data_IF_076506396294
#
_entry.id   IF_076506396294
#
_cell.length_a   1.000
_cell.length_b   1.000
_cell.length_c   1.000
_cell.angle_alpha   90.00
_cell.angle_beta   90.00
_cell.angle_gamma   90.00
#
_symmetry.space_group_name_H-M   'P 1'
#
loop_
_entity.id
_entity.type
_entity.pdbx_description
1 polymer ?
#
# COMPACT_ATOMS: atom_id res chain seq x y z
N UNK A 1 14.18 1.59 -14.54
CA UNK A 1 13.45 2.17 -14.75
C UNK A 1 13.42 2.64 -13.34
N UNK A 2 13.28 4.16 -12.83
CA UNK A 2 12.82 4.62 -11.30
C UNK A 2 11.66 5.97 -11.91
N UNK A 3 10.38 5.50 -10.68
CA UNK A 3 9.25 6.19 -10.55
C UNK A 3 9.68 7.22 -9.81
N UNK A 4 8.73 8.29 -9.76
CA UNK A 4 9.47 9.51 -8.55
C UNK A 4 7.98 10.23 -8.33
N UNK A 5 7.82 10.52 -6.92
CA UNK A 5 6.44 11.74 -7.12
C UNK A 5 7.29 12.94 -6.91
N UNK A 6 6.75 13.88 -6.17
CA UNK A 6 7.55 15.23 -5.47
C UNK A 6 8.17 14.80 -4.46
N UNK A 7 7.97 13.53 -3.48
CA UNK A 7 8.64 13.84 -2.60
C UNK A 7 9.38 12.43 -2.52
N UNK A 8 8.96 11.11 -2.83
CA UNK A 8 9.54 9.85 -3.42
C UNK A 8 10.35 9.23 -4.38
N UNK A 9 10.82 8.36 -4.42
CA UNK A 9 11.73 7.33 -5.38
C UNK A 9 11.71 6.23 -5.13
N UNK A 10 11.19 5.37 -6.23
CA UNK A 10 11.20 4.02 -6.05
C UNK A 10 11.73 3.34 -7.54
N UNK A 11 12.50 1.99 -7.19
CA UNK A 11 13.00 1.23 -8.69
C UNK A 11 11.88 0.49 -9.22
N UNK A 12 11.43 0.03 -10.60
CA UNK A 12 10.80 -1.12 -10.67
C UNK A 12 11.38 -2.42 -10.41
N UNK A 13 12.65 -2.90 -10.17
CA UNK A 13 13.24 -3.87 -9.28
C UNK A 13 12.52 -3.78 -8.06
N UNK A 14 12.30 -2.58 -7.09
CA UNK A 14 12.01 -2.74 -6.10
C UNK A 14 10.50 -3.29 -5.44
N UNK A 15 10.29 -4.19 -6.36
CA UNK A 15 8.75 -4.49 -6.10
C UNK A 15 8.37 -5.45 -4.60
N UNK A 16 7.60 -4.86 -3.75
CA UNK A 16 7.63 -5.90 -2.52
C UNK A 16 6.18 -6.63 -2.64
N UNK A 17 5.11 -6.29 -3.49
CA UNK A 17 4.35 -7.31 -3.72
C UNK A 17 3.19 -6.44 -5.58
N UNK A 18 2.65 -7.41 -5.66
CA UNK A 18 2.16 -7.32 -6.81
C UNK A 18 0.42 -7.79 -6.63
N UNK A 19 -0.78 -6.74 -6.52
CA UNK A 19 -1.98 -7.21 -5.99
C UNK A 19 -2.94 -6.91 -7.53
N UNK A 20 -4.18 -7.02 -7.70
CA UNK A 20 -4.85 -7.13 -8.49
C UNK A 20 -5.34 -5.56 -8.59
N UNK A 21 -5.31 -4.28 -8.01
CA UNK A 21 -5.63 -3.00 -8.06
C UNK A 21 -4.48 -2.55 -8.29
N UNK A 22 -3.62 -2.58 -7.42
CA UNK A 22 -2.27 -1.74 -7.25
C UNK A 22 -1.00 -2.81 -7.20
N UNK A 23 -0.10 -2.34 -7.24
CA UNK A 23 1.61 -2.91 -7.14
C UNK A 23 2.21 -1.82 -5.60
N UNK A 24 3.26 -2.87 -4.75
CA UNK A 24 3.40 -2.53 -3.97
C UNK A 24 5.22 -2.20 -4.02
N UNK A 25 5.83 -0.99 -4.01
CA UNK A 25 7.17 -0.90 -3.87
C UNK A 25 8.02 -0.47 -2.79
N UNK A 26 9.25 -1.06 -2.45
CA UNK A 26 9.93 -0.15 -1.41
C UNK A 26 10.64 1.80 -2.05
N UNK A 27 10.29 2.51 -1.30
CA UNK A 27 10.74 3.68 -1.87
C UNK A 27 11.72 4.63 -0.89
N UNK A 28 11.80 5.65 -1.05
CA UNK A 28 12.74 6.35 -0.18
C UNK A 28 12.24 7.57 -0.23
N UNK A 29 12.15 8.61 0.73
CA UNK A 29 11.93 9.90 0.93
C UNK A 29 13.13 10.67 0.19
N UNK A 30 12.85 11.57 -0.50
CA UNK A 30 13.96 12.43 -1.33
C UNK A 30 15.05 12.93 -0.02
N UNK A 31 14.10 13.49 0.72
CA UNK A 31 14.55 14.65 1.82
C UNK A 31 15.90 13.83 3.08
N UNK A 32 14.94 12.77 3.81
CA UNK A 32 15.14 12.12 4.56
C UNK A 32 16.36 11.12 4.68
N UNK A 33 15.95 10.38 3.49
CA UNK A 33 16.67 9.04 3.04
C UNK A 33 15.73 7.66 3.67
N UNK A 34 14.71 8.10 4.80
CA UNK A 34 13.73 7.31 5.10
C UNK A 34 12.84 5.94 3.84
N UNK A 35 12.87 5.03 4.24
CA UNK A 35 12.35 3.56 3.49
C UNK A 35 10.56 3.79 4.00
N UNK A 36 9.95 3.59 2.86
CA UNK A 36 8.77 3.92 2.88
C UNK A 36 8.07 2.56 2.06
N UNK A 37 6.75 2.18 2.32
CA UNK A 37 6.00 1.09 0.98
C UNK A 37 5.51 1.82 -0.09
N UNK A 38 5.85 2.38 -1.20
CA UNK A 38 4.93 3.29 -1.89
C UNK A 38 3.66 1.66 -2.78
N UNK A 39 2.35 2.11 -2.47
CA UNK A 39 1.41 1.30 -2.86
C UNK A 39 0.77 2.29 -4.21
N UNK A 40 0.94 2.18 -5.18
CA UNK A 40 0.58 2.43 -6.69
C UNK A 40 -0.80 1.98 -7.01
N UNK A 41 -1.63 3.14 -7.70
CA UNK A 41 -2.74 2.96 -7.84
C UNK A 41 -2.85 3.52 -9.34
N UNK A 42 -2.98 2.60 -10.28
CA UNK A 42 -3.76 3.57 -11.85
C UNK A 42 -4.85 4.19 -11.51
N UNK A 43 -5.32 5.29 -12.11
CA UNK A 43 -6.26 6.42 -11.63
C UNK A 43 -6.14 7.09 -13.22
N UNK A 44 -7.81 8.06 -13.50
CA UNK A 44 -8.13 8.36 -14.42
C UNK A 44 -7.27 10.00 -14.10
N UNK A 45 -6.94 11.00 -14.96
CA UNK A 45 -6.75 12.08 -15.13
C UNK A 45 -7.84 13.15 -16.47
N UNK A 46 -9.38 12.35 -15.87
CA UNK A 46 -10.11 13.31 -16.39
C UNK A 46 -11.01 13.57 -15.65
N UNK A 47 -11.25 15.18 -15.48
CA UNK A 47 -12.17 15.91 -15.08
C UNK A 47 -12.86 16.54 -16.52
N UNK A 48 -13.18 16.03 -17.40
CA UNK A 48 -14.07 16.28 -18.49
C UNK A 48 -15.16 15.44 -18.87
N UNK A 49 -15.82 15.73 -18.64
CA UNK A 49 -17.34 15.91 -18.73
C UNK A 49 -17.68 14.29 -19.91
N UNK A 50 -18.63 13.70 -19.65
CA UNK A 50 -19.89 13.18 -20.43
C UNK A 50 -19.91 11.96 -20.36
N UNK A 51 -20.60 10.91 -20.70
CA UNK A 51 -21.68 10.35 -21.00
C UNK A 51 -20.97 9.18 -22.05
N UNK A 52 -19.87 8.30 -21.96
CA UNK A 52 -19.67 7.50 -22.59
C UNK A 52 -19.05 6.46 -21.95
N UNK A 53 -20.38 5.32 -22.31
CA UNK A 53 -19.57 3.70 -21.34
C UNK A 53 -18.36 2.92 -21.94
N UNK A 54 -17.53 3.51 -21.65
CA UNK A 54 -16.28 2.80 -21.87
C UNK A 54 -15.60 1.84 -20.42
N UNK A 55 -16.11 0.30 -20.56
CA UNK A 55 -15.69 -0.07 -19.77
C UNK A 55 -14.02 0.12 -18.59
N UNK A 56 -13.19 0.86 -19.37
CA UNK A 56 -12.02 1.24 -18.71
C UNK A 56 -12.74 2.56 -17.63
N UNK A 57 -13.35 3.35 -18.09
CA UNK A 57 -13.42 3.96 -16.90
C UNK A 57 -14.24 3.75 -15.62
N UNK A 58 -15.24 2.71 -15.92
CA UNK A 58 -15.74 2.29 -14.80
C UNK A 58 -14.86 1.43 -13.76
N UNK A 59 -13.77 0.50 -14.53
CA UNK A 59 -12.62 -0.01 -13.34
C UNK A 59 -11.58 0.83 -12.94
N UNK A 60 -11.75 2.25 -13.52
CA UNK A 60 -10.57 3.40 -12.93
C UNK A 60 -11.59 3.83 -11.99
N UNK A 61 -12.53 4.07 -11.94
CA UNK A 61 -13.38 4.88 -10.23
C UNK A 61 -13.41 4.15 -9.36
N UNK A 62 -13.17 2.84 -9.64
CA UNK A 62 -13.17 2.00 -8.73
C UNK A 62 -11.50 1.93 -7.57
N UNK A 63 -10.83 2.18 -9.22
CA UNK A 63 -9.71 2.17 -7.98
C UNK A 63 -8.98 3.47 -7.24
N UNK A 64 -9.87 4.55 -7.39
CA UNK A 64 -10.10 5.60 -6.70
C UNK A 64 -10.68 5.76 -5.72
N UNK A 65 -11.75 5.33 -5.53
CA UNK A 65 -12.89 4.67 -4.42
C UNK A 65 -11.79 3.88 -3.71
N UNK A 66 -11.10 2.75 -3.73
CA UNK A 66 -10.36 1.90 -3.74
C UNK A 66 -9.26 2.09 -2.29
N UNK A 67 -8.41 3.73 -3.04
CA UNK A 67 -7.39 4.49 -2.49
C UNK A 67 -7.92 5.16 -1.32
N UNK A 68 -9.62 6.06 -1.54
CA UNK A 68 -9.96 6.90 -0.57
C UNK A 68 -10.32 6.01 0.54
N UNK A 69 -10.60 4.73 0.55
CA UNK A 69 -11.15 4.05 1.42
C UNK A 69 -9.98 3.47 2.05
N UNK A 70 -8.95 2.90 1.49
CA UNK A 70 -7.81 2.57 2.40
C UNK A 70 -6.70 4.14 3.04
N UNK A 71 -6.95 5.16 2.51
CA UNK A 71 -6.67 6.43 3.02
C UNK A 71 -7.91 6.59 4.48
N UNK A 72 -9.15 6.69 4.48
CA UNK A 72 -9.56 6.75 5.50
C UNK A 72 -9.87 5.91 6.78
N UNK A 73 -9.69 4.22 6.14
CA UNK A 73 -9.10 3.75 7.06
C UNK A 73 -7.52 3.98 7.39
N UNK A 74 -6.71 4.17 7.21
CA UNK A 74 -5.07 4.03 7.81
C UNK A 74 -5.08 5.88 8.36
N UNK A 75 -5.83 6.77 7.79
CA UNK A 75 -5.56 7.93 8.49
C UNK A 75 -6.42 8.03 9.96
N UNK A 76 -7.16 7.16 10.16
CA UNK A 76 -8.15 6.99 11.26
C UNK A 76 -7.69 6.18 12.46
N UNK A 77 -6.79 5.40 11.95
CA UNK A 77 -5.52 4.49 12.65
C UNK A 77 -4.27 5.15 13.35
N UNK A 78 -4.18 4.52 14.59
CA UNK A 78 -2.77 4.92 15.18
C UNK A 78 -2.90 3.88 16.09
N UNK A 79 -1.90 2.71 15.53
CA UNK A 79 -1.42 1.79 16.65
C UNK A 79 -0.31 1.17 16.19
N UNK A 80 0.61 0.52 17.13
CA UNK A 80 1.99 -0.31 16.96
C UNK A 80 1.49 -1.65 15.68
N UNK A 81 0.28 -1.94 15.58
CA UNK A 81 0.46 -2.98 15.12
C UNK A 81 -0.59 -3.01 13.52
N UNK A 82 -0.88 -1.32 13.60
CA UNK A 82 -1.15 -1.63 12.14
C UNK A 82 -0.22 -0.36 11.21
N UNK A 83 -0.39 -0.82 9.84
CA UNK A 83 0.88 0.03 9.10
C UNK A 83 0.03 1.42 9.33
N UNK A 84 1.29 2.30 9.92
CA UNK A 84 0.84 3.63 9.67
C UNK A 84 1.08 4.99 8.06
N UNK A 85 0.05 5.54 8.17
CA UNK A 85 -0.20 6.37 6.92
C UNK A 85 0.70 7.64 6.87
N UNK A 86 1.70 7.31 5.96
CA UNK A 86 2.21 8.80 5.57
C UNK A 86 1.89 9.81 4.37
N UNK A 87 1.12 9.47 3.50
CA UNK A 87 0.81 10.38 2.51
C UNK A 87 0.19 9.78 1.05
N UNK A 88 -0.41 10.23 0.43
CA UNK A 88 -0.53 10.17 -1.35
C UNK A 88 -0.39 11.43 -1.87
N UNK A 89 0.91 10.91 -2.87
CA UNK A 89 1.05 11.82 -4.03
C UNK A 89 0.69 11.46 -5.26
N UNK A 90 0.81 12.18 -6.57
CA UNK A 90 0.63 11.69 -7.69
C UNK A 90 2.18 11.32 -8.26
N UNK A 91 2.32 10.19 -9.05
CA UNK A 91 3.26 10.12 -9.78
C UNK A 91 3.83 10.78 -11.01
N UNK A 92 4.85 11.03 -11.07
CA UNK A 92 5.02 12.28 -12.42
C UNK A 92 5.23 10.88 -13.33
N UNK A 93 4.64 11.70 -14.80
CA UNK A 93 5.09 10.99 -15.86
C UNK A 93 6.31 10.62 -16.40
N UNK A 94 6.85 9.09 -16.32
CA UNK A 94 8.53 8.64 -16.56
C UNK A 94 7.95 7.93 -18.02
N UNK A 95 9.83 8.04 -18.57
CA UNK A 95 9.98 6.91 -19.62
C UNK A 95 9.22 5.55 -19.91
N UNK A 96 8.83 5.57 -18.72
CA UNK A 96 7.91 4.26 -18.56
C UNK A 96 6.97 4.21 -19.69
N UNK A 97 6.31 2.98 -20.33
CA UNK A 97 5.22 3.16 -20.98
C UNK A 97 4.00 4.05 -20.48
N UNK A 98 3.52 4.82 -21.21
CA UNK A 98 2.17 5.36 -20.84
C UNK A 98 1.22 4.94 -19.83
N UNK A 99 1.25 5.00 -18.67
CA UNK A 99 0.07 4.12 -17.91
C UNK A 99 -0.66 5.21 -17.22
N UNK A 100 -1.31 6.54 -17.77
CA UNK A 100 -2.24 7.13 -17.60
C UNK A 100 -1.64 7.88 -16.56
N UNK A 101 -2.84 8.38 -15.84
CA UNK A 101 -1.77 9.26 -14.51
C UNK A 101 -2.25 8.04 -13.49
N UNK A 102 -1.38 8.21 -11.95
CA UNK A 102 -0.67 7.07 -11.21
C UNK A 102 -0.97 7.68 -9.99
N UNK A 103 -1.32 7.48 -8.93
CA UNK A 103 -1.06 7.72 -7.76
C UNK A 103 -0.76 6.81 -6.65
N UNK A 104 0.06 6.95 -5.89
CA UNK A 104 1.18 6.53 -4.62
C UNK A 104 0.69 6.86 -3.49
N UNK A 105 0.25 5.58 -2.76
CA UNK A 105 0.06 5.32 -1.15
C UNK A 105 0.93 5.17 -0.54
N UNK A 106 1.79 6.03 0.13
CA UNK A 106 3.29 5.78 0.71
C UNK A 106 2.67 5.31 2.67
N UNK A 107 2.86 4.65 3.00
CA UNK A 107 3.11 4.03 4.34
C UNK A 107 4.06 3.60 4.91
N UNK A 108 4.21 3.12 6.14
CA UNK A 108 5.23 2.78 6.63
C UNK A 108 5.69 1.33 6.00
N UNK A 109 7.53 1.42 5.97
CA UNK A 109 8.23 0.03 5.60
C UNK A 109 8.43 -0.73 6.71
N UNK A 110 7.85 -1.86 6.33
CA UNK A 110 7.90 -3.24 6.98
C UNK A 110 9.19 -3.83 6.76
N UNK A 111 10.25 -3.95 7.22
CA UNK A 111 11.70 -4.61 6.99
C UNK A 111 11.50 -6.16 7.06
N UNK A 112 10.93 -6.26 8.35
CA UNK A 112 10.54 -8.21 7.95
C UNK A 112 9.77 -8.92 7.03
N UNK A 113 9.27 -8.00 6.43
CA UNK A 113 8.46 -8.66 5.20
C UNK A 113 6.98 -9.17 5.47
N UNK A 114 6.27 -10.07 5.19
CA UNK A 114 4.74 -10.38 5.70
C UNK A 114 5.27 -11.47 6.52
N UNK A 115 3.77 -11.61 7.02
CA UNK A 115 4.27 -13.23 7.79
C UNK A 115 3.84 -14.22 7.03
N UNK A 116 3.49 -14.18 5.62
CA UNK A 116 3.45 -15.25 4.56
C UNK A 116 5.16 -15.87 4.65
N UNK A 117 5.31 -14.57 4.42
CA UNK A 117 7.36 -14.41 3.83
C UNK A 117 7.95 -15.65 4.53
N UNK A 118 7.75 -15.37 5.97
CA UNK A 118 8.31 -15.35 7.26
C UNK A 118 7.49 -16.99 7.48
N UNK A 119 6.56 -17.52 7.14
CA UNK A 119 6.42 -19.13 7.03
C UNK A 119 6.60 -19.46 6.28
N UNK A 120 7.26 -18.71 4.59
CA UNK A 120 7.62 -19.81 3.79
C UNK A 120 9.09 -20.33 4.03
N UNK A 121 9.97 -19.30 4.58
CA UNK A 121 11.27 -20.08 5.38
C UNK A 121 11.30 -21.33 5.54
N UNK A 122 12.16 -22.20 5.51
CA UNK A 122 12.48 -23.65 5.78
C UNK A 122 12.68 -23.90 6.97
N UNK A 123 12.93 -22.77 8.23
CA UNK A 123 12.95 -22.99 9.49
C UNK A 123 11.70 -22.87 9.72
N UNK A 124 10.60 -22.77 9.55
CA UNK A 124 9.40 -22.57 9.78
C UNK A 124 8.29 -23.10 9.03
N UNK A 125 9.04 -24.39 8.24
CA UNK A 125 8.20 -25.75 7.42
C UNK A 125 6.69 -26.29 7.74
N UNK A 126 7.18 -26.49 9.08
CA UNK A 126 6.39 -27.45 10.50
C UNK A 126 5.42 -26.03 11.48
N UNK A 127 5.65 -25.00 10.87
CA UNK A 127 4.60 -23.87 11.71
C UNK A 127 5.79 -23.19 12.60
N UNK A 128 5.52 -22.08 12.84
CA UNK A 128 6.02 -21.20 14.33
C UNK A 128 6.64 -21.55 15.26
N UNK A 129 7.64 -21.50 16.26
CA UNK A 129 7.77 -22.03 17.53
C UNK A 129 6.33 -20.71 18.15
N UNK A 130 6.30 -21.80 19.36
CA UNK A 130 5.11 -21.45 20.17
C UNK A 130 4.91 -19.57 20.55
N UNK A 131 6.03 -19.30 20.94
CA UNK A 131 6.50 -17.99 21.26
C UNK A 131 6.58 -17.02 20.06
N UNK A 132 7.15 -17.67 19.18
CA UNK A 132 6.50 -16.35 17.65
C UNK A 132 5.48 -16.78 17.57
N UNK A 133 4.86 -17.36 17.54
CA UNK A 133 3.02 -17.91 17.29
C UNK A 133 2.30 -16.71 18.42
N UNK A 134 2.38 -16.74 19.66
CA UNK A 134 1.74 -15.89 20.66
C UNK A 134 2.17 -14.56 20.58
N UNK A 135 3.40 -14.12 20.01
CA UNK A 135 3.59 -12.77 19.42
C UNK A 135 2.36 -12.62 18.69
N UNK A 136 3.02 -13.43 17.56
CA UNK A 136 1.77 -12.84 16.37
C UNK A 136 0.48 -12.89 16.82
N UNK A 137 -0.13 -13.68 17.46
CA UNK A 137 -1.86 -14.08 17.76
C UNK A 137 -2.00 -12.75 18.48
N UNK A 138 -1.10 -12.45 19.71
CA UNK A 138 -0.81 -10.92 20.29
C UNK A 138 -1.07 -9.99 19.84
N UNK A 139 -0.43 -9.74 18.88
CA UNK A 139 -0.27 -8.45 17.84
C UNK A 139 -1.10 -8.07 17.21
N UNK A 140 -1.94 -9.45 16.30
CA UNK A 140 -2.62 -9.73 15.65
C UNK A 140 -4.54 -8.84 16.90
N UNK A 141 -4.37 -9.73 17.69
CA UNK A 141 -5.80 -9.03 18.32
C UNK A 141 -5.90 -8.11 19.09
N UNK A 142 -4.56 -7.73 19.06
CA UNK A 142 -4.45 -6.07 19.46
C UNK A 142 -4.95 -5.25 18.57
N UNK A 143 -4.84 -5.51 17.20
CA UNK A 143 -4.62 -4.48 15.96
C UNK A 143 -6.32 -4.62 15.99
N UNK A 144 -6.98 -5.76 15.66
CA UNK A 144 -8.51 -5.90 15.82
C UNK A 144 -9.27 -5.35 17.23
N UNK A 145 -8.91 -5.57 18.11
CA UNK A 145 -9.67 -5.00 19.12
C UNK A 145 -9.41 -3.27 18.69
N UNK A 146 -8.25 -2.93 18.67
CA UNK A 146 -8.45 -1.18 18.10
C UNK A 146 -9.33 -0.95 17.26
N UNK A 147 -9.12 -1.52 16.17
CA UNK A 147 -9.88 -1.34 14.86
C UNK A 147 -11.35 -1.44 15.16
N UNK A 148 -11.88 -2.55 15.79
CA UNK A 148 -13.14 -2.79 16.83
C UNK A 148 -13.91 -1.35 17.54
N UNK A 149 -12.83 -1.35 18.26
CA UNK A 149 -13.37 0.01 19.35
C UNK A 149 -13.29 1.15 18.81
N UNK A 150 -12.43 1.80 17.42
CA UNK A 150 -12.43 2.58 17.12
C UNK A 150 -14.22 2.73 16.12
N UNK A 151 -14.82 1.84 15.92
CA UNK A 151 -15.84 1.45 15.06
C UNK A 151 -16.03 2.14 13.47
N UNK A 152 -14.72 1.69 13.13
CA UNK A 152 -14.32 1.58 11.32
C UNK A 152 -15.12 0.44 11.08
N UNK A 153 -15.97 1.62 9.89
CA UNK A 153 -16.77 0.57 9.28
C UNK A 153 -16.35 0.02 8.05
N UNK A 154 -15.78 -1.36 8.61
CA UNK A 154 -15.13 -1.93 7.23
C UNK A 154 -16.12 -2.35 6.47
#
# INVERSE_FOLDING_TARGET
MCDETTNYLWAEQDVLGRGATSQVYKAYNKTTGELVAAKVYPVSSDNRLQAGRNPNQAQQRDFRRILEREMDILKATNHENIVRYIGVESVKPSDSPPTGAREALFIEYCNGGSLHNVLESSENRYGLLDDEFMLVFKHLINALRYLRDKNTKI
#
